data_IF_769772330860
#
_entry.id   IF_769772330860
#
_cell.length_a   1.000
_cell.length_b   1.000
_cell.length_c   1.000
_cell.angle_alpha   90.00
_cell.angle_beta   90.00
_cell.angle_gamma   90.00
#
_symmetry.space_group_name_H-M   'P 1'
#
loop_
_entity.id
_entity.type
_entity.pdbx_description
1 polymer ?
#
# COMPACT_ATOMS: atom_id res chain seq x y z
N UNK A 1 -57.19 -37.69 5.79
CA UNK A 1 -57.73 -37.47 4.33
C UNK A 1 -57.46 -36.14 4.39
N UNK A 2 -56.33 -36.33 2.88
CA UNK A 2 -56.80 -36.61 1.31
C UNK A 2 -56.81 -35.16 1.01
N UNK A 3 -55.52 -34.57 0.39
CA UNK A 3 -55.04 -34.74 -1.43
C UNK A 3 -55.33 -33.50 -1.96
N UNK A 4 -54.13 -32.98 -2.40
CA UNK A 4 -53.70 -32.80 -3.70
C UNK A 4 -54.04 -32.28 -4.65
N UNK A 5 -53.33 -31.92 -5.39
CA UNK A 5 -52.96 -31.41 -7.10
C UNK A 5 -52.68 -30.06 -7.60
N UNK A 6 -51.48 -29.19 -7.70
CA UNK A 6 -50.83 -29.74 -9.28
C UNK A 6 -51.63 -28.51 -9.76
N UNK A 7 -50.41 -28.17 -10.89
CA UNK A 7 -50.07 -27.42 -12.14
C UNK A 7 -50.88 -25.83 -12.25
N UNK A 8 -50.14 -25.07 -12.80
CA UNK A 8 -49.16 -25.05 -13.46
C UNK A 8 -48.45 -23.70 -14.20
N UNK A 9 -47.46 -23.36 -14.62
CA UNK A 9 -47.04 -22.38 -15.40
C UNK A 9 -47.50 -21.82 -16.75
N UNK A 10 -47.87 -20.86 -17.36
CA UNK A 10 -47.23 -20.55 -18.22
C UNK A 10 -46.43 -19.21 -18.28
N UNK A 11 -44.92 -19.34 -18.70
CA UNK A 11 -44.67 -18.38 -20.24
C UNK A 11 -45.71 -17.61 -20.64
N UNK A 12 -44.94 -16.17 -20.19
CA UNK A 12 -44.97 -15.30 -21.38
C UNK A 12 -44.03 -14.54 -22.34
N UNK A 13 -43.41 -14.66 -22.98
CA UNK A 13 -42.05 -13.92 -24.21
C UNK A 13 -42.79 -12.42 -24.70
N UNK A 14 -42.03 -11.65 -25.13
CA UNK A 14 -41.46 -10.81 -25.49
C UNK A 14 -42.33 -9.62 -25.03
N UNK A 15 -41.92 -8.17 -25.41
CA UNK A 15 -41.26 -8.18 -26.60
C UNK A 15 -40.64 -6.30 -26.55
N UNK A 16 -39.53 -6.23 -27.19
CA UNK A 16 -38.90 -4.63 -27.62
C UNK A 16 -39.79 -3.57 -27.68
N UNK A 17 -38.79 -2.78 -27.37
CA UNK A 17 -39.25 -1.01 -27.55
C UNK A 17 -38.27 -0.64 -27.77
N UNK A 18 -37.20 -0.16 -28.99
CA UNK A 18 -36.29 0.42 -28.99
C UNK A 18 -36.54 1.74 -29.14
N UNK A 19 -36.12 2.94 -27.84
CA UNK A 19 -36.72 4.69 -28.60
C UNK A 19 -34.87 5.02 -28.18
N UNK A 20 -34.36 4.91 -29.27
CA UNK A 20 -33.24 5.92 -29.78
C UNK A 20 -33.86 7.12 -29.81
N UNK A 21 -33.40 8.25 -29.16
CA UNK A 21 -32.97 9.37 -29.35
C UNK A 21 -31.99 10.56 -28.68
N UNK A 22 -31.28 10.67 -29.36
CA UNK A 22 -30.90 12.30 -28.80
C UNK A 22 -29.83 12.79 -28.21
N UNK A 23 -28.21 11.97 -28.96
CA UNK A 23 -27.43 12.76 -28.60
C UNK A 23 -27.05 14.70 -28.44
N UNK A 24 -27.44 14.60 -27.15
CA UNK A 24 -27.01 16.25 -27.00
C UNK A 24 -25.25 16.14 -26.42
N UNK A 25 -24.44 16.07 -27.37
CA UNK A 25 -23.19 16.56 -26.77
C UNK A 25 -23.07 18.06 -26.59
N UNK A 26 -23.03 18.08 -24.85
CA UNK A 26 -22.60 18.82 -24.47
C UNK A 26 -21.16 18.41 -23.91
N UNK A 27 -20.68 19.36 -24.95
CA UNK A 27 -18.96 19.44 -24.51
C UNK A 27 -19.37 20.05 -23.16
N UNK A 28 -18.92 18.90 -22.46
CA UNK A 28 -17.83 19.90 -20.87
C UNK A 28 -17.27 19.60 -20.64
N UNK A 29 -16.37 20.97 -20.72
CA UNK A 29 -15.26 21.42 -21.05
C UNK A 29 -14.28 20.81 -19.47
N UNK A 30 -13.52 20.40 -19.40
CA UNK A 30 -12.76 19.88 -18.24
C UNK A 30 -12.64 21.01 -17.20
N UNK A 31 -13.43 20.09 -16.21
CA UNK A 31 -13.55 21.42 -15.13
C UNK A 31 -12.40 21.00 -14.35
N UNK A 32 -10.96 22.04 -14.38
CA UNK A 32 -9.85 21.93 -13.74
C UNK A 32 -10.26 21.05 -12.61
N UNK A 33 -9.63 19.98 -11.92
CA UNK A 33 -9.55 19.36 -10.78
C UNK A 33 -8.69 19.81 -9.63
N UNK A 34 -8.54 20.26 -8.73
CA UNK A 34 -7.30 20.52 -7.93
C UNK A 34 -6.83 19.53 -8.02
N UNK A 35 -5.41 19.77 -8.30
CA UNK A 35 -3.90 18.77 -8.33
C UNK A 35 -2.87 18.81 -7.41
N UNK A 36 -2.73 17.63 -6.87
CA UNK A 36 -2.35 16.82 -5.97
C UNK A 36 -0.99 16.51 -5.86
N UNK A 37 -0.36 16.26 -4.73
CA UNK A 37 0.94 15.72 -4.83
C UNK A 37 0.77 14.53 -3.72
N UNK A 38 0.52 13.73 -3.96
CA UNK A 38 -0.02 12.05 -2.50
C UNK A 38 1.55 11.95 -2.17
N UNK A 39 1.89 12.05 -0.93
CA UNK A 39 2.99 11.57 0.17
C UNK A 39 1.44 10.07 0.78
N UNK A 40 1.92 9.04 -0.22
CA UNK A 40 1.37 7.66 0.58
C UNK A 40 1.96 7.17 1.92
N UNK A 41 1.51 8.17 3.24
CA UNK A 41 2.12 7.63 3.98
C UNK A 41 2.38 6.32 4.46
N UNK A 42 1.72 5.33 3.35
CA UNK A 42 2.60 3.61 3.13
C UNK A 42 3.95 4.10 3.13
N UNK A 43 4.02 5.08 1.95
CA UNK A 43 5.48 4.31 1.47
C UNK A 43 6.81 4.76 2.32
N UNK A 44 6.14 5.27 3.25
CA UNK A 44 7.93 5.08 4.62
C UNK A 44 8.44 4.10 4.91
N UNK A 45 7.20 2.87 4.87
CA UNK A 45 7.66 1.60 5.34
C UNK A 45 8.50 0.48 4.63
N UNK A 46 8.43 0.49 3.04
CA UNK A 46 9.67 0.22 2.23
C UNK A 46 10.82 0.48 2.09
N UNK A 47 11.99 -0.11 3.12
CA UNK A 47 13.34 0.44 2.58
C UNK A 47 13.73 0.07 1.25
N UNK A 48 13.70 0.88 0.41
CA UNK A 48 13.79 1.14 -0.75
C UNK A 48 15.47 0.09 -1.32
N UNK A 49 15.36 -0.47 -1.86
CA UNK A 49 16.54 -1.23 -2.07
C UNK A 49 17.61 -0.92 -2.81
N UNK A 50 18.47 -0.49 -1.89
CA UNK A 50 19.91 0.15 -1.81
C UNK A 50 20.50 -0.44 -3.28
N UNK A 51 20.91 0.13 -4.34
CA UNK A 51 21.47 0.04 -5.18
C UNK A 51 23.38 -0.17 -4.80
N UNK A 52 23.38 -1.51 -4.11
CA UNK A 52 24.64 -1.79 -4.00
C UNK A 52 26.13 -1.45 -4.85
N UNK A 53 26.50 -0.06 -4.48
CA UNK A 53 27.74 0.29 -5.66
C UNK A 53 29.05 -1.18 -4.74
N UNK A 54 29.57 -1.72 -6.13
CA UNK A 54 30.53 -2.31 -5.10
C UNK A 54 31.62 -1.99 -4.35
N UNK A 55 31.52 -2.34 -3.11
CA UNK A 55 32.33 -2.24 -2.07
C UNK A 55 33.66 -2.83 -2.11
N UNK A 56 34.77 -1.68 -2.24
CA UNK A 56 36.35 -2.52 -2.87
C UNK A 56 36.60 -3.03 -1.22
N UNK A 57 37.04 -4.32 -1.49
CA UNK A 57 38.08 -5.24 0.06
C UNK A 57 38.88 -5.18 0.22
N UNK A 58 38.72 -3.63 1.07
CA UNK A 58 40.03 -3.88 1.81
C UNK A 58 39.99 -3.23 3.04
N UNK A 59 38.78 -3.40 4.07
CA UNK A 59 39.21 -2.94 5.27
C UNK A 59 38.26 -4.24 6.16
N UNK A 60 39.08 -4.45 6.49
CA UNK A 60 38.63 -5.89 7.64
C UNK A 60 39.24 -5.21 9.51
N UNK A 61 37.90 -4.71 10.14
CA UNK A 61 38.33 -4.14 11.15
C UNK A 61 37.03 -5.21 12.04
N UNK A 62 37.87 -6.09 13.13
CA UNK A 62 37.48 -6.73 14.35
C UNK A 62 35.50 -6.55 14.86
N UNK A 63 35.19 -7.58 14.67
CA UNK A 63 34.43 -8.58 16.12
C UNK A 63 33.34 -7.27 16.48
N UNK A 64 32.09 -7.90 16.47
CA UNK A 64 30.92 -8.06 16.63
C UNK A 64 30.06 -9.00 16.30
N UNK A 65 29.69 -9.70 17.43
CA UNK A 65 28.78 -11.30 17.07
C UNK A 65 27.91 -11.28 15.46
N UNK A 66 28.55 -11.54 14.95
CA UNK A 66 27.30 -12.12 13.79
C UNK A 66 26.85 -13.72 14.75
N UNK A 67 25.26 -13.70 14.56
CA UNK A 67 24.80 -14.83 15.13
C UNK A 67 25.43 -15.87 14.17
N UNK A 68 26.32 -17.03 14.78
CA UNK A 68 26.42 -18.26 14.01
C UNK A 68 25.46 -18.58 13.06
N UNK A 69 26.14 -19.34 12.03
CA UNK A 69 25.11 -19.87 10.83
C UNK A 69 24.60 -20.98 11.67
N UNK A 70 23.12 -21.25 11.57
CA UNK A 70 22.32 -21.97 12.32
C UNK A 70 22.95 -23.66 12.03
N UNK A 71 22.85 -24.51 12.37
CA UNK A 71 23.53 -25.89 11.99
C UNK A 71 22.99 -26.11 10.50
N UNK A 72 23.67 -26.68 9.59
CA UNK A 72 23.24 -27.26 8.47
C UNK A 72 22.04 -28.17 8.08
N UNK A 73 20.93 -27.04 7.56
CA UNK A 73 19.50 -27.93 7.59
C UNK A 73 19.74 -29.11 7.45
N UNK A 74 18.85 -30.10 8.01
CA UNK A 74 18.76 -31.53 7.89
C UNK A 74 18.97 -32.04 6.14
N UNK A 75 19.49 -32.84 5.34
CA UNK A 75 18.89 -32.58 4.16
C UNK A 75 17.97 -33.71 4.00
N UNK A 76 17.10 -33.15 3.02
CA UNK A 76 15.88 -33.30 2.75
C UNK A 76 16.12 -35.46 2.62
N UNK A 77 14.77 -35.74 3.45
CA UNK A 77 14.90 -37.20 3.45
C UNK A 77 15.69 -38.25 2.04
N UNK A 78 16.83 -38.01 2.44
CA UNK A 78 16.75 -39.64 1.59
C UNK A 78 16.31 -41.03 2.29
N UNK A 79 15.57 -41.85 1.87
CA UNK A 79 15.72 -42.84 2.56
C UNK A 79 16.57 -43.59 2.65
N UNK A 80 16.57 -44.70 4.04
CA UNK A 80 17.77 -45.29 4.26
C UNK A 80 18.42 -46.19 3.84
N UNK A 81 18.16 -46.71 2.23
CA UNK A 81 18.70 -46.87 1.15
C UNK A 81 19.50 -46.50 0.01
N UNK A 82 19.59 -45.08 0.26
CA UNK A 82 20.51 -44.31 -0.94
C UNK A 82 19.10 -43.89 -1.91
N UNK A 83 18.06 -43.75 -2.00
CA UNK A 83 17.04 -43.62 -2.82
C UNK A 83 16.30 -42.00 -2.51
N UNK A 84 15.53 -41.53 -3.54
CA UNK A 84 15.20 -40.55 -3.48
C UNK A 84 14.32 -40.47 -2.65
N UNK A 85 13.87 -39.54 -1.87
CA UNK A 85 12.11 -39.85 -1.31
C UNK A 85 11.22 -39.54 -2.20
N UNK A 86 9.85 -40.50 -1.86
CA UNK A 86 8.92 -39.66 -2.54
C UNK A 86 8.05 -38.32 -2.97
N UNK A 87 7.81 -37.61 -3.83
CA UNK A 87 7.30 -36.24 -3.65
C UNK A 87 6.39 -35.87 -2.77
N UNK A 88 5.76 -36.96 -2.17
CA UNK A 88 5.02 -36.44 -1.52
C UNK A 88 5.56 -36.19 0.10
N UNK A 89 6.30 -36.81 0.47
CA UNK A 89 7.06 -37.23 1.55
C UNK A 89 8.09 -35.84 1.78
N UNK A 90 8.68 -35.10 0.63
CA UNK A 90 9.37 -33.82 0.50
C UNK A 90 8.61 -32.93 0.53
N UNK A 91 7.40 -32.83 0.06
CA UNK A 91 6.28 -31.85 0.41
C UNK A 91 5.86 -31.73 1.70
N UNK A 92 6.05 -33.13 2.33
CA UNK A 92 5.29 -32.65 4.11
C UNK A 92 6.79 -32.34 4.75
N UNK A 93 7.60 -32.40 4.30
CA UNK A 93 9.01 -32.01 5.24
C UNK A 93 9.01 -30.88 4.68
N UNK A 94 8.96 -30.25 3.28
CA UNK A 94 9.11 -28.80 3.47
C UNK A 94 7.92 -27.76 4.10
N UNK A 95 6.88 -28.63 4.49
CA UNK A 95 5.63 -27.60 5.41
C UNK A 95 6.51 -27.66 6.74
N UNK A 96 7.33 -29.08 7.16
CA UNK A 96 7.72 -29.02 8.36
C UNK A 96 8.13 -27.63 8.67
N UNK A 97 9.36 -28.19 7.47
CA UNK A 97 10.48 -27.07 7.62
C UNK A 97 10.13 -25.24 7.99
N UNK A 98 9.28 -25.18 6.53
CA UNK A 98 8.63 -24.21 6.93
C UNK A 98 7.79 -23.43 7.82
N UNK A 99 7.10 -24.33 8.57
CA UNK A 99 5.81 -24.00 10.03
C UNK A 99 7.16 -23.32 10.59
N UNK A 100 8.49 -24.55 10.99
CA UNK A 100 9.58 -24.03 12.10
C UNK A 100 10.49 -22.68 11.92
N UNK A 101 10.00 -22.44 10.42
CA UNK A 101 10.67 -20.96 10.64
C UNK A 101 11.80 -21.64 9.43
N UNK A 102 12.67 -22.63 9.36
CA UNK A 102 13.45 -23.33 8.73
C UNK A 102 13.45 -22.96 7.17
N UNK A 103 13.50 -21.91 6.44
CA UNK A 103 13.36 -21.40 4.87
C UNK A 103 14.25 -22.41 4.26
N UNK A 104 15.46 -22.00 4.59
CA UNK A 104 16.19 -22.67 3.55
C UNK A 104 15.88 -24.29 3.15
N UNK A 105 15.66 -24.59 4.67
CA UNK A 105 15.47 -26.70 4.26
C UNK A 105 14.24 -26.73 3.59
N UNK A 106 13.31 -25.98 4.05
CA UNK A 106 11.92 -26.04 3.23
C UNK A 106 12.09 -25.72 1.82
N UNK A 107 13.01 -24.55 1.17
CA UNK A 107 13.76 -24.58 0.03
C UNK A 107 14.42 -25.70 -0.55
N UNK A 108 15.00 -26.14 0.25
CA UNK A 108 15.44 -27.46 -0.67
C UNK A 108 14.87 -28.77 -0.35
N UNK A 109 14.10 -29.20 0.25
CA UNK A 109 12.93 -30.54 0.23
C UNK A 109 12.17 -29.71 -1.20
N UNK A 110 11.49 -28.72 -1.58
CA UNK A 110 10.61 -28.19 -2.54
C UNK A 110 11.30 -27.97 -3.54
N UNK A 111 13.18 -27.95 -3.85
CA UNK A 111 13.30 -27.91 -4.78
C UNK A 111 13.96 -29.70 -5.57
N UNK A 112 13.88 -30.11 -4.60
CA UNK A 112 14.00 -32.01 -4.88
C UNK A 112 12.69 -32.26 -5.31
N UNK A 113 11.39 -31.88 -4.36
CA UNK A 113 10.55 -32.66 -5.21
C UNK A 113 9.89 -32.08 -6.25
N UNK A 114 10.71 -30.32 -7.01
CA UNK A 114 10.24 -30.16 -7.99
C UNK A 114 11.24 -30.39 -9.27
N UNK A 115 12.48 -31.14 -8.66
CA UNK A 115 13.41 -31.89 -9.60
C UNK A 115 12.60 -33.38 -10.38
N UNK A 116 11.99 -33.59 -9.23
CA UNK A 116 11.65 -35.52 -9.25
C UNK A 116 9.83 -35.05 -9.95
N UNK A 117 9.55 -34.31 -9.69
CA UNK A 117 8.38 -33.72 -10.29
C UNK A 117 7.75 -32.79 -10.98
N UNK A 118 8.40 -32.14 -11.94
CA UNK A 118 8.57 -30.68 -12.95
C UNK A 118 6.78 -30.13 -13.38
N UNK A 119 5.96 -30.92 -13.05
CA UNK A 119 4.73 -30.90 -12.93
C UNK A 119 3.52 -30.68 -11.62
N UNK A 120 4.27 -30.91 -10.60
CA UNK A 120 4.07 -30.90 -9.15
C UNK A 120 3.71 -28.94 -8.96
N UNK A 121 2.64 -28.61 -9.03
CA UNK A 121 2.19 -27.05 -8.12
C UNK A 121 2.66 -26.90 -6.56
N UNK A 122 2.34 -27.94 -6.09
CA UNK A 122 2.65 -27.70 -4.43
C UNK A 122 3.97 -27.49 -4.67
N UNK A 123 4.81 -28.47 -5.10
CA UNK A 123 6.52 -28.04 -5.26
C UNK A 123 7.20 -26.29 -5.58
N UNK A 124 6.36 -26.37 -6.43
CA UNK A 124 6.58 -24.51 -7.16
C UNK A 124 6.21 -23.88 -5.80
N UNK A 125 5.14 -24.17 -5.76
CA UNK A 125 4.50 -22.87 -4.55
C UNK A 125 5.58 -23.02 -3.35
N UNK A 126 5.73 -23.85 -2.85
CA UNK A 126 6.26 -24.25 -1.45
C UNK A 126 7.77 -23.57 -1.53
N UNK A 127 8.82 -24.12 -3.00
CA UNK A 127 10.01 -23.09 -3.33
C UNK A 127 9.47 -21.40 -3.43
N UNK A 128 8.37 -21.42 -4.21
CA UNK A 128 8.06 -19.55 -4.10
C UNK A 128 7.91 -19.24 -2.53
N UNK A 129 7.24 -19.88 -1.84
CA UNK A 129 7.04 -19.87 -0.50
C UNK A 129 8.43 -19.35 0.81
N UNK A 130 9.22 -20.26 0.36
CA UNK A 130 10.32 -20.21 1.11
C UNK A 130 11.27 -19.49 0.72
N UNK A 131 11.17 -19.30 -0.78
CA UNK A 131 11.80 -17.98 -1.42
C UNK A 131 11.50 -16.74 -0.64
N UNK A 132 10.42 -16.20 -0.68
CA UNK A 132 9.76 -15.03 -0.65
C UNK A 132 9.95 -14.70 1.18
N UNK A 133 10.02 -15.97 2.01
CA UNK A 133 10.64 -15.73 3.36
C UNK A 133 11.99 -15.16 3.40
N UNK A 134 12.82 -16.08 2.25
CA UNK A 134 14.30 -15.66 2.30
C UNK A 134 14.67 -14.53 1.72
N UNK A 135 13.93 -13.54 1.36
CA UNK A 135 14.12 -11.88 0.61
C UNK A 135 14.33 -12.39 -0.71
N UNK A 136 14.30 -13.29 -1.52
CA UNK A 136 15.07 -14.09 -2.65
C UNK A 136 13.49 -13.73 -3.74
N UNK A 137 13.12 -12.44 -3.71
CA UNK A 137 11.49 -12.01 -4.21
C UNK A 137 11.75 -12.44 -5.95
N UNK A 138 13.16 -12.46 -6.79
CA UNK A 138 12.73 -12.65 -8.49
C UNK A 138 12.57 -14.10 -8.61
N UNK A 139 13.42 -14.54 -7.34
CA UNK A 139 13.21 -16.55 -7.51
C UNK A 139 11.74 -16.91 -6.78
N UNK A 140 11.08 -16.09 -6.07
CA UNK A 140 9.71 -16.71 -5.58
C UNK A 140 8.82 -16.13 -6.65
N UNK A 141 8.75 -15.27 -7.18
CA UNK A 141 7.88 -14.79 -8.28
C UNK A 141 8.04 -15.58 -9.16
N UNK A 142 9.80 -16.25 -10.09
CA UNK A 142 9.42 -16.94 -10.59
C UNK A 142 8.72 -18.40 -10.35
N UNK A 143 8.81 -18.63 -9.00
CA UNK A 143 8.33 -20.40 -8.65
C UNK A 143 7.29 -20.20 -8.90
N UNK A 144 6.56 -19.04 -8.41
CA UNK A 144 4.92 -18.76 -7.98
C UNK A 144 4.00 -18.70 -9.65
N UNK A 145 4.90 -18.46 -10.49
CA UNK A 145 4.57 -18.04 -12.08
C UNK A 145 4.73 -19.31 -12.61
N UNK A 146 6.16 -20.42 -12.69
CA UNK A 146 5.88 -21.19 -12.73
C UNK A 146 4.43 -22.65 -11.98
N UNK A 147 3.90 -22.19 -11.09
CA UNK A 147 3.08 -23.20 -10.29
C UNK A 147 1.74 -22.69 -10.91
N UNK A 148 1.55 -20.54 -11.48
CA UNK A 148 0.29 -20.86 -12.28
C UNK A 148 0.10 -21.13 -13.59
N UNK A 149 1.64 -21.56 -13.96
CA UNK A 149 1.52 -22.12 -15.58
C UNK A 149 0.58 -23.56 -15.52
N UNK A 150 0.95 -24.54 -14.34
CA UNK A 150 0.65 -25.78 -14.12
C UNK A 150 -0.63 -25.50 -13.83
N UNK A 151 -1.65 -25.07 -12.88
CA UNK A 151 -2.45 -24.51 -12.89
C UNK A 151 -3.12 -23.42 -12.29
N UNK A 152 -3.73 -22.43 -13.57
CA UNK A 152 -3.65 -21.16 -13.47
C UNK A 152 -4.61 -20.91 -12.07
N UNK A 153 -5.34 -21.17 -11.66
CA UNK A 153 -6.54 -21.54 -10.65
C UNK A 153 -6.68 -21.92 -9.79
N UNK A 154 -4.95 -22.34 -9.36
CA UNK A 154 -4.83 -22.47 -7.91
C UNK A 154 -5.22 -21.69 -6.76
N UNK A 155 -5.74 -21.30 -6.02
CA UNK A 155 -6.73 -20.64 -4.86
C UNK A 155 -5.38 -20.30 -4.20
N UNK A 156 -4.69 -20.94 -3.49
CA UNK A 156 -3.46 -20.51 -2.56
C UNK A 156 -2.22 -20.73 -3.39
N UNK A 157 -1.68 -20.54 -4.45
CA UNK A 157 -1.05 -20.08 -5.19
C UNK A 157 -1.30 -18.66 -5.40
N UNK A 158 -2.33 -18.69 -6.21
CA UNK A 158 -2.73 -17.03 -6.34
C UNK A 158 -2.60 -16.12 -5.54
N UNK A 159 -2.75 -16.91 -3.99
CA UNK A 159 -2.77 -16.08 -2.88
C UNK A 159 -1.42 -15.47 -2.40
N UNK A 160 -0.78 -16.52 -2.26
CA UNK A 160 0.96 -16.35 -2.00
C UNK A 160 1.86 -15.36 -2.89
N UNK A 161 1.29 -15.85 -4.34
CA UNK A 161 1.62 -14.36 -5.71
C UNK A 161 1.49 -13.44 -5.51
N UNK A 162 -0.08 -12.48 -4.85
CA UNK A 162 -0.63 -11.87 -4.86
C UNK A 162 0.46 -11.03 -3.44
N UNK A 163 0.06 -12.14 -2.11
CA UNK A 163 0.91 -11.82 -1.28
C UNK A 163 2.17 -11.06 -1.69
N UNK A 164 2.93 -11.77 -2.27
CA UNK A 164 4.76 -11.14 -2.69
C UNK A 164 4.34 -9.82 -3.37
N UNK A 165 3.48 -9.92 -4.46
CA UNK A 165 3.52 -8.47 -4.86
C UNK A 165 2.79 -7.27 -4.20
N UNK A 166 1.76 -7.78 -3.42
CA UNK A 166 1.83 -6.72 -2.31
C UNK A 166 2.81 -6.39 -1.75
N UNK A 167 3.15 -6.74 -0.96
CA UNK A 167 3.66 -7.14 0.77
C UNK A 167 6.13 -6.87 0.41
N UNK A 168 6.03 -6.94 -1.08
CA UNK A 168 7.36 -6.91 -1.13
C UNK A 168 7.54 -6.67 -2.81
N UNK A 169 6.92 -6.24 -3.20
CA UNK A 169 7.20 -5.51 -4.51
C UNK A 169 6.38 -4.35 -4.79
N UNK A 170 5.29 -3.77 -4.17
CA UNK A 170 4.45 -2.38 -4.58
C UNK A 170 4.44 -1.75 -5.23
N UNK A 171 5.30 -1.87 -6.83
CA UNK A 171 5.16 -1.04 -7.79
C UNK A 171 3.59 -1.05 -8.52
N UNK A 172 3.01 -0.08 -9.25
CA UNK A 172 1.87 0.09 -9.49
C UNK A 172 1.76 -1.27 -10.34
N UNK A 173 1.96 -1.55 -11.09
CA UNK A 173 2.07 -2.85 -12.36
C UNK A 173 2.05 -3.93 -11.11
N UNK A 174 2.84 -4.08 -10.48
CA UNK A 174 2.61 -5.13 -9.04
C UNK A 174 1.15 -5.43 -8.36
N UNK A 175 0.94 -4.41 -8.04
CA UNK A 175 -0.24 -4.44 -7.16
C UNK A 175 -1.46 -4.48 -8.22
N UNK A 176 -1.56 -3.50 -9.59
CA UNK A 176 -2.43 -3.92 -10.32
C UNK A 176 -2.69 -5.70 -10.49
N UNK A 177 -1.47 -6.52 -10.73
CA UNK A 177 -1.34 -7.74 -10.94
C UNK A 177 -1.67 -8.46 -9.63
N UNK A 178 -0.90 -8.57 -8.54
CA UNK A 178 -1.95 -8.58 -7.24
C UNK A 178 -3.23 -8.62 -7.55
N UNK A 179 -3.62 -7.56 -7.84
CA UNK A 179 -5.39 -7.44 -8.38
C UNK A 179 -6.20 -8.40 -8.93
N UNK A 180 -5.53 -8.67 -10.22
CA UNK A 180 -5.94 -9.40 -10.53
C UNK A 180 -5.89 -11.17 -10.54
N UNK A 181 -4.64 -11.67 -9.34
CA UNK A 181 -4.66 -12.94 -8.77
C UNK A 181 -5.63 -12.89 -7.75
N UNK A 182 -5.73 -11.68 -6.85
CA UNK A 182 -6.58 -11.98 -6.01
C UNK A 182 -8.03 -11.73 -6.25
N UNK A 183 -8.51 -11.85 -7.54
CA UNK A 183 -9.74 -11.49 -8.22
C UNK A 183 -10.30 -12.83 -8.89
N UNK A 184 -9.31 -13.68 -9.19
CA UNK A 184 -9.10 -15.28 -9.63
C UNK A 184 -9.32 -16.47 -8.84
N UNK A 185 -8.56 -15.76 -7.64
CA UNK A 185 -8.67 -16.07 -6.19
C UNK A 185 -9.60 -16.29 -5.76
N UNK A 186 -10.37 -15.09 -5.06
CA UNK A 186 -11.81 -14.99 -4.56
C UNK A 186 -12.80 -15.51 -5.39
N UNK A 187 -12.71 -15.95 -6.81
CA UNK A 187 -13.96 -16.67 -7.52
C UNK A 187 -13.77 -18.19 -7.12
N UNK A 188 -12.51 -18.41 -6.77
CA UNK A 188 -12.62 -19.87 -6.26
C UNK A 188 -12.69 -20.21 -4.99
N UNK A 189 -12.24 -19.04 -4.15
CA UNK A 189 -12.81 -19.07 -2.72
C UNK A 189 -13.97 -18.98 -2.05
N UNK A 190 -14.87 -18.07 -3.02
CA UNK A 190 -16.40 -18.13 -2.87
C UNK A 190 -16.95 -19.49 -2.72
N UNK A 191 -16.60 -19.91 -4.75
CA UNK A 191 -17.24 -21.25 -5.11
C UNK A 191 -17.33 -22.48 -4.06
N UNK A 192 -16.13 -22.45 -3.33
CA UNK A 192 -15.63 -23.49 -2.33
C UNK A 192 -15.88 -23.07 -0.40
N UNK A 193 -16.61 -21.80 -0.10
CA UNK A 193 -16.69 -21.08 0.89
C UNK A 193 -15.77 -21.17 1.52
N UNK A 194 -14.38 -20.72 1.19
CA UNK A 194 -13.20 -20.88 2.03
C UNK A 194 -12.90 -19.49 2.68
N UNK A 195 -13.49 -19.73 4.04
CA UNK A 195 -13.68 -18.40 4.77
C UNK A 195 -12.46 -17.98 5.12
N UNK A 196 -11.13 -18.34 5.72
CA UNK A 196 -10.08 -17.71 6.01
C UNK A 196 -9.38 -17.57 4.84
N UNK A 197 -9.21 -18.23 3.41
CA UNK A 197 -9.01 -17.83 1.98
C UNK A 197 -9.38 -16.61 1.53
N UNK A 198 -10.76 -16.59 1.69
CA UNK A 198 -11.75 -15.36 1.53
C UNK A 198 -11.12 -14.02 1.92
N UNK A 199 -10.98 -14.27 3.21
CA UNK A 199 -10.23 -13.45 4.76
C UNK A 199 -8.71 -12.90 4.42
N UNK A 200 -7.95 -13.42 3.65
CA UNK A 200 -6.60 -13.13 3.41
C UNK A 200 -6.84 -12.46 1.80
N UNK A 201 -7.52 -13.13 0.72
CA UNK A 201 -7.40 -12.41 -0.24
C UNK A 201 -8.44 -11.02 -0.37
N UNK A 202 -9.64 -10.74 0.67
CA UNK A 202 -9.44 -9.19 0.83
C UNK A 202 -9.10 -8.29 1.45
N UNK A 203 -7.91 -9.33 2.16
CA UNK A 203 -7.12 -8.25 3.13
C UNK A 203 -5.91 -7.50 1.86
N UNK A 204 -5.57 -8.60 1.23
CA UNK A 204 -4.88 -8.23 0.07
C UNK A 204 -5.32 -7.32 -1.32
N UNK A 205 -6.23 -7.17 -0.92
CA UNK A 205 -6.92 -6.45 -1.82
C UNK A 205 -7.56 -5.17 -1.67
N UNK A 206 -7.42 -5.10 -0.35
CA UNK A 206 -7.35 -3.79 0.92
C UNK A 206 -6.39 -2.93 0.41
N UNK A 207 -5.40 -3.63 0.69
CA UNK A 207 -3.65 -3.58 0.93
C UNK A 207 -3.99 -2.79 -0.62
N UNK A 208 -3.54 -3.64 -1.70
CA UNK A 208 -3.11 -3.43 -2.76
C UNK A 208 -4.27 -1.87 -3.14
N UNK A 209 -5.32 -1.77 -2.78
CA UNK A 209 -6.14 -0.61 -3.18
C UNK A 209 -5.87 0.81 -2.33
N UNK A 210 -5.81 0.71 -1.13
CA UNK A 210 -4.78 1.41 -0.37
C UNK A 210 -3.31 2.27 -1.17
N UNK A 211 -2.65 1.46 -1.53
CA UNK A 211 -1.40 1.70 -2.37
C UNK A 211 -1.09 2.40 -3.63
N UNK A 212 -2.42 1.99 -4.03
CA UNK A 212 -3.08 2.68 -5.73
C UNK A 212 -3.70 3.94 -5.10
N UNK A 213 -4.26 4.64 -3.95
CA UNK A 213 -4.52 5.71 -3.45
C UNK A 213 -6.26 5.30 -4.21
N UNK A 214 -6.92 4.52 -3.17
CA UNK A 214 -8.29 3.89 -4.10
C UNK A 214 -8.88 3.44 -2.87
N UNK A 215 -9.00 4.46 -1.48
CA UNK A 215 -8.95 3.87 -0.25
C UNK A 215 -10.29 4.12 0.14
N UNK A 216 -11.64 4.22 -0.97
CA UNK A 216 -13.01 3.25 -0.70
C UNK A 216 -13.02 2.27 -1.36
N UNK A 217 -12.77 1.70 -2.24
CA UNK A 217 -12.07 0.39 -2.98
C UNK A 217 -11.48 -0.42 -1.94
N UNK A 218 -10.75 -0.14 -0.83
CA UNK A 218 -9.92 -0.35 0.30
C UNK A 218 -11.04 -0.77 1.45
N UNK A 219 -11.48 0.35 1.96
CA UNK A 219 -12.36 0.52 2.50
C UNK A 219 -13.43 -0.65 2.38
N UNK A 220 -14.06 -0.95 1.02
CA UNK A 220 -15.20 -1.97 0.57
C UNK A 220 -14.12 -3.34 0.66
N UNK A 221 -12.89 -3.67 0.38
CA UNK A 221 -12.50 -4.98 0.86
C UNK A 221 -12.23 -5.22 2.20
N UNK A 222 -11.76 -4.27 3.04
CA UNK A 222 -11.74 -4.11 4.69
C UNK A 222 -12.74 -4.78 5.11
N UNK A 223 -13.76 -4.24 4.75
CA UNK A 223 -15.09 -4.81 5.44
C UNK A 223 -15.25 -6.15 4.89
N UNK A 224 -15.55 -6.52 3.71
CA UNK A 224 -15.58 -8.12 3.10
C UNK A 224 -14.66 -8.95 3.99
N UNK A 225 -13.62 -8.75 3.86
CA UNK A 225 -12.71 -9.48 4.74
C UNK A 225 -12.83 -9.69 6.17
N UNK A 226 -13.61 -8.32 7.36
CA UNK A 226 -14.02 -9.23 8.12
C UNK A 226 -15.60 -9.13 8.63
N UNK A 227 -15.92 -9.62 7.16
CA UNK A 227 -17.28 -10.54 7.19
C UNK A 227 -16.51 -11.85 7.54
N UNK A 228 -15.96 -12.16 7.18
CA UNK A 228 -15.02 -13.44 7.12
C UNK A 228 -14.23 -13.86 8.83
N UNK A 229 -13.65 -12.81 9.15
CA UNK A 229 -12.93 -12.73 10.62
C UNK A 229 -13.26 -11.12 11.36
N UNK A 230 -14.27 -11.29 11.61
CA UNK A 230 -14.57 -10.55 12.24
C UNK A 230 -13.37 -9.56 13.29
N UNK A 231 -12.51 -10.77 13.68
CA UNK A 231 -11.76 -10.53 14.51
C UNK A 231 -10.28 -10.28 13.92
N UNK A 232 -9.91 -10.23 13.08
CA UNK A 232 -8.96 -10.04 12.21
C UNK A 232 -8.40 -8.71 12.01
N UNK A 233 -7.09 -8.61 13.12
CA UNK A 233 -6.20 -7.33 13.55
C UNK A 233 -5.83 -6.50 12.32
N UNK A 234 -4.81 -7.44 11.27
CA UNK A 234 -4.78 -6.52 10.24
C UNK A 234 -5.90 -6.33 9.14
N UNK A 235 -6.41 -6.42 9.26
CA UNK A 235 -7.91 -6.49 8.27
C UNK A 235 -8.66 -4.91 8.87
N UNK A 236 -8.65 -4.85 10.36
CA UNK A 236 -9.24 -3.69 10.71
C UNK A 236 -8.00 -2.61 11.49
N UNK A 237 -7.03 -2.98 10.99
CA UNK A 237 -6.22 -1.73 10.77
C UNK A 237 -6.08 -1.02 9.45
N UNK A 238 -6.53 -2.18 7.76
CA UNK A 238 -6.31 -1.43 6.74
C UNK A 238 -7.74 -0.67 6.76
N UNK A 239 -8.99 -1.02 7.25
CA UNK A 239 -10.03 -0.82 7.47
C UNK A 239 -9.84 0.97 8.36
N UNK A 240 -9.16 1.11 9.14
CA UNK A 240 -9.08 2.60 9.87
C UNK A 240 -7.95 3.03 9.43
N UNK A 241 -7.15 2.61 8.11
CA UNK A 241 -6.35 3.75 7.36
C UNK A 241 -7.14 4.31 6.11
N UNK A 242 -8.02 3.29 5.89
CA UNK A 242 -8.75 3.77 4.69
C UNK A 242 -9.83 4.63 4.78
N UNK A 243 -10.08 4.19 5.99
CA UNK A 243 -11.34 5.38 6.80
C UNK A 243 -10.13 6.93 6.64
N UNK A 244 -9.42 6.63 7.62
CA UNK A 244 -7.87 8.35 7.74
C UNK A 244 -7.90 8.77 6.14
N UNK A 245 -7.66 7.73 4.90
CA UNK A 245 -7.77 8.60 3.87
C UNK A 245 -9.15 8.76 3.12
N UNK A 246 -9.95 8.47 3.78
CA UNK A 246 -11.01 9.21 3.54
C UNK A 246 -11.62 10.56 4.09
N UNK A 247 -10.60 10.89 4.82
CA UNK A 247 -10.88 12.26 5.70
C UNK A 247 -12.18 11.71 7.01
N UNK A 248 -12.35 10.30 6.92
CA UNK A 248 -13.61 10.03 8.24
C UNK A 248 -12.51 9.86 9.17
N UNK A 249 -12.59 10.79 10.05
CA UNK A 249 -11.12 10.37 10.78
C UNK A 249 -11.96 10.14 12.16
N UNK A 250 -13.20 10.21 12.42
CA UNK A 250 -13.82 9.80 13.74
C UNK A 250 -14.46 8.13 13.98
N UNK A 251 -14.72 7.67 12.68
CA UNK A 251 -14.54 6.05 12.17
C UNK A 251 -13.25 5.69 12.20
N UNK A 252 -12.08 6.46 11.53
CA UNK A 252 -10.89 5.85 11.82
C UNK A 252 -10.69 5.86 13.32
N UNK A 253 -10.47 6.29 14.02
CA UNK A 253 -10.30 6.33 15.31
C UNK A 253 -11.06 5.41 15.97
N UNK A 254 -11.81 5.39 16.03
CA UNK A 254 -13.36 4.14 16.31
C UNK A 254 -12.72 2.56 16.36
N UNK A 255 -12.30 2.19 15.02
CA UNK A 255 -11.89 1.17 14.69
C UNK A 255 -10.08 0.97 15.74
N UNK A 256 -9.43 2.15 15.11
CA UNK A 256 -7.36 1.72 15.52
C UNK A 256 -7.46 1.62 17.04
N UNK A 257 -8.52 2.44 17.85
CA UNK A 257 -8.61 2.73 19.28
C UNK A 257 -9.04 0.88 19.73
N UNK A 258 -9.62 -0.18 19.12
CA UNK A 258 -10.07 -1.29 19.57
C UNK A 258 -8.88 -2.18 19.04
N UNK A 259 -7.84 -2.00 18.22
CA UNK A 259 -6.08 -2.35 18.43
C UNK A 259 -4.89 -1.98 19.46
N UNK A 260 -5.55 -0.18 19.94
CA UNK A 260 -4.26 -0.16 20.82
C UNK A 260 -5.11 -0.72 22.38
N UNK A 261 -5.61 -1.24 22.59
CA UNK A 261 -6.54 -1.35 23.89
C UNK A 261 -5.96 -2.71 24.30
N UNK A 262 -5.61 -3.47 23.90
CA UNK A 262 -5.60 -5.37 24.26
C UNK A 262 -4.07 -5.61 23.77
N UNK A 263 -3.59 -4.59 22.96
CA UNK A 263 -2.30 -5.99 22.30
C UNK A 263 -2.15 -4.28 21.22
N UNK A 264 -1.15 -3.40 22.36
CA UNK A 264 -0.47 -2.23 21.19
C UNK A 264 -0.34 -2.68 19.69
N UNK A 265 -0.25 -1.95 18.53
CA UNK A 265 -0.43 -2.27 17.03
C UNK A 265 0.62 -0.44 16.82
N UNK A 266 1.70 -0.75 15.87
CA UNK A 266 2.14 0.33 15.98
C UNK A 266 1.86 0.83 15.08
N UNK A 267 1.60 1.12 13.90
CA UNK A 267 0.61 1.69 13.15
C UNK A 267 -0.46 2.06 13.53
N UNK A 268 -1.65 1.45 14.12
CA UNK A 268 -2.99 1.94 14.82
C UNK A 268 -2.43 3.24 15.37
N UNK A 269 -1.70 2.80 16.60
CA UNK A 269 -0.68 4.06 17.34
C UNK A 269 -0.22 5.11 16.62
N UNK A 270 0.29 4.96 15.43
CA UNK A 270 0.71 6.32 14.46
C UNK A 270 -0.65 6.87 13.81
N UNK A 271 -1.24 6.16 13.27
CA UNK A 271 -2.84 7.09 12.83
C UNK A 271 -3.70 7.48 13.98
N UNK A 272 -3.81 6.98 15.07
CA UNK A 272 -4.43 7.58 16.11
C UNK A 272 -3.63 9.30 16.60
N UNK A 273 -2.20 9.05 16.55
CA UNK A 273 -1.60 10.13 16.54
C UNK A 273 -1.66 11.14 15.60
N UNK A 274 -1.76 10.69 13.89
CA UNK A 274 -2.24 11.66 13.03
C UNK A 274 -3.25 12.19 13.33
N UNK A 275 -4.32 11.70 13.62
CA UNK A 275 -6.24 12.08 13.77
C UNK A 275 -5.44 13.13 15.30
N UNK A 276 -5.11 12.75 16.37
CA UNK A 276 -4.98 13.77 17.24
C UNK A 276 -4.71 15.31 17.07
N UNK A 277 -3.25 15.15 16.01
CA UNK A 277 -3.01 16.87 15.47
C UNK A 277 -3.87 16.95 14.36
N UNK A 278 -5.08 16.67 14.14
CA UNK A 278 -5.89 16.73 13.65
C UNK A 278 -6.74 17.65 14.24
N UNK A 279 -6.97 16.45 15.29
CA UNK A 279 -8.09 17.73 16.34
C UNK A 279 -7.12 18.43 17.54
N UNK A 280 -6.39 19.44 17.24
CA UNK A 280 -5.44 20.01 18.08
C UNK A 280 -5.13 19.85 19.35
N UNK A 281 -4.97 17.97 19.49
CA UNK A 281 -4.77 17.75 20.26
C UNK A 281 -2.62 17.27 20.33
N UNK A 282 -2.03 17.91 20.45
CA UNK A 282 -0.77 17.87 20.22
C UNK A 282 -0.06 16.87 21.47
N UNK A 283 -0.41 16.93 22.59
CA UNK A 283 -0.41 16.08 23.84
C UNK A 283 -0.26 14.26 23.30
N UNK A 284 -1.64 14.26 22.98
CA UNK A 284 -1.98 13.01 22.50
C UNK A 284 -1.53 12.16 21.56
N UNK A 285 -1.08 13.51 20.34
CA UNK A 285 -0.31 12.75 19.25
C UNK A 285 0.74 12.44 19.44
N UNK A 286 1.56 13.15 19.89
CA UNK A 286 3.40 12.82 20.62
C UNK A 286 3.07 11.69 21.35
N UNK A 287 2.05 11.50 22.38
CA UNK A 287 1.68 10.10 23.15
C UNK A 287 1.84 8.60 22.08
N UNK A 288 1.14 8.90 21.11
CA UNK A 288 0.72 7.84 20.34
C UNK A 288 2.04 7.77 19.25
N UNK A 289 2.58 8.56 19.00
CA UNK A 289 3.56 9.01 18.39
C UNK A 289 5.05 8.05 18.77
N UNK A 290 5.38 8.94 20.08
CA UNK A 290 6.29 8.42 21.42
C UNK A 290 6.09 6.74 21.27
N UNK A 291 4.53 6.52 21.42
CA UNK A 291 4.26 4.86 21.49
C UNK A 291 4.67 3.68 20.18
N UNK A 292 4.55 4.45 18.69
CA UNK A 292 4.39 3.62 17.49
C UNK A 292 6.05 3.64 17.38
N UNK A 293 6.58 4.66 17.85
CA UNK A 293 8.13 4.35 17.54
C UNK A 293 8.81 3.70 18.28
N UNK A 294 8.16 3.32 19.71
CA UNK A 294 8.55 2.23 20.50
C UNK A 294 8.72 1.17 20.01
N UNK A 295 7.34 0.81 19.57
CA UNK A 295 6.37 -0.33 18.81
C UNK A 295 7.53 -0.56 18.19
N UNK A 296 7.70 -0.11 17.11
CA UNK A 296 8.66 -0.38 15.47
C UNK A 296 9.63 1.07 15.23
N UNK A 297 10.60 0.72 15.97
CA UNK A 297 11.63 2.07 15.87
C UNK A 297 12.34 2.10 14.40
N UNK A 298 12.18 1.14 13.49
CA UNK A 298 12.50 1.09 11.74
C UNK A 298 11.56 1.22 11.18
N UNK A 299 10.41 1.03 10.97
CA UNK A 299 9.03 2.05 10.55
C UNK A 299 9.07 3.56 10.72
N UNK A 300 8.89 3.80 12.28
CA UNK A 300 8.54 4.98 12.80
C UNK A 300 9.90 5.50 13.45
N UNK A 301 10.80 6.41 12.44
CA UNK A 301 11.87 6.93 12.68
C UNK A 301 11.44 8.55 13.21
N UNK A 302 12.10 9.17 14.02
CA UNK A 302 11.98 10.69 14.71
C UNK A 302 12.26 11.32 12.96
N UNK A 303 11.02 12.41 12.58
CA UNK A 303 11.48 13.24 12.01
C UNK A 303 11.76 14.40 12.66
N UNK A 304 12.18 15.55 11.32
CA UNK A 304 12.72 17.28 11.72
C UNK A 304 10.88 17.52 12.52
N UNK A 305 11.37 18.25 12.91
CA UNK A 305 10.50 18.87 13.75
C UNK A 305 10.51 20.51 13.67
N UNK A 306 10.67 21.39 12.41
CA UNK A 306 11.20 23.04 12.67
C UNK A 306 9.90 23.71 13.60
N UNK A 307 10.27 24.52 13.81
CA UNK A 307 9.07 25.12 14.37
C UNK A 307 8.33 26.01 13.22
N UNK A 308 7.26 27.02 13.24
CA UNK A 308 6.80 27.34 12.50
C UNK A 308 7.56 28.73 11.44
N UNK A 309 8.50 29.53 12.63
CA UNK A 309 8.68 30.72 12.06
C UNK A 309 10.21 29.93 11.15
N UNK A 310 11.22 28.51 11.99
CA UNK A 310 12.44 28.07 11.23
C UNK A 310 11.90 27.23 9.79
N UNK A 311 10.50 26.71 9.61
CA UNK A 311 10.04 26.10 8.80
C UNK A 311 9.75 27.32 7.44
N UNK A 312 9.06 28.44 7.86
CA UNK A 312 8.83 29.08 7.00
C UNK A 312 9.93 30.03 6.39
N UNK A 313 11.26 30.24 6.80
CA UNK A 313 12.42 30.74 6.66
C UNK A 313 13.11 29.68 5.83
N UNK A 314 13.03 28.61 6.17
CA UNK A 314 13.52 27.09 5.43
C UNK A 314 12.88 27.07 4.05
N UNK A 315 11.34 27.73 4.09
CA UNK A 315 10.87 27.80 2.68
C UNK A 315 11.30 28.59 1.57
N UNK A 316 11.62 29.90 2.36
CA UNK A 316 11.95 31.18 1.93
C UNK A 316 13.42 31.16 0.75
N UNK A 317 14.17 30.30 1.51
CA UNK A 317 15.33 30.05 1.88
C UNK A 317 15.57 29.36 -0.12
N UNK A 318 14.62 28.22 0.21
CA UNK A 318 14.52 27.06 -0.89
C UNK A 318 13.87 28.10 -2.12
N UNK A 319 13.01 28.94 -2.06
CA UNK A 319 12.25 29.93 -2.84
C UNK A 319 13.21 30.84 -3.88
N UNK A 320 14.70 31.24 -2.99
CA UNK A 320 15.57 32.09 -3.36
C UNK A 320 16.54 31.17 -4.58
N UNK A 321 16.44 30.06 -3.72
CA UNK A 321 17.30 29.08 -4.88
C UNK A 321 16.69 28.42 -6.84
N UNK A 322 15.05 28.92 -6.02
CA UNK A 322 14.63 28.29 -7.64
C UNK A 322 15.20 29.26 -8.89
N UNK A 323 14.14 28.92 -9.85
CA UNK A 323 14.62 29.45 -11.23
C UNK A 323 13.92 30.36 -10.88
N UNK A 324 14.64 31.82 -11.79
CA UNK A 324 13.68 33.01 -11.86
C UNK A 324 11.73 32.87 -12.18
N UNK A 325 11.78 31.95 -13.12
CA UNK A 325 10.26 31.81 -13.48
C UNK A 325 9.53 31.12 -13.26
N UNK A 326 10.09 29.94 -11.82
CA UNK A 326 9.20 29.56 -11.31
C UNK A 326 9.36 30.28 -9.20
N UNK A 327 9.77 31.33 -9.32
CA UNK A 327 9.78 33.03 -8.66
C UNK A 327 8.44 33.59 -8.86
N UNK A 328 8.58 34.13 -9.98
CA UNK A 328 7.71 34.91 -11.12
C UNK A 328 6.14 34.17 -10.56
N UNK A 329 6.33 32.87 -11.24
CA UNK A 329 5.07 32.10 -10.79
C UNK A 329 4.45 31.97 -9.44
N UNK A 330 4.85 32.28 -8.38
CA UNK A 330 5.11 31.91 -7.05
C UNK A 330 4.45 33.40 -6.70
N UNK A 331 5.23 34.75 -6.91
CA UNK A 331 4.70 35.71 -6.86
C UNK A 331 3.38 36.40 -7.12
N UNK A 332 2.81 35.90 -8.61
CA UNK A 332 1.49 35.88 -8.88
C UNK A 332 0.73 34.88 -8.21
N UNK A 333 0.91 33.63 -7.42
CA UNK A 333 0.00 33.37 -6.60
C UNK A 333 -0.07 33.63 -4.96
N UNK A 334 -1.53 33.23 -4.58
CA UNK A 334 -1.23 33.10 -2.59
C UNK A 334 -0.06 31.89 -2.14
N UNK A 335 0.59 32.14 -1.56
CA UNK A 335 1.76 31.23 -1.02
C UNK A 335 1.39 31.78 0.29
N UNK A 336 0.92 30.51 1.21
CA UNK A 336 1.23 29.79 2.73
C UNK A 336 1.58 28.50 2.98
N UNK A 337 2.40 28.65 4.48
CA UNK A 337 2.71 27.43 4.90
C UNK A 337 1.64 27.26 5.71
N UNK A 338 1.03 26.16 6.07
CA UNK A 338 0.40 25.61 7.36
C UNK A 338 0.56 24.32 7.53
N UNK A 339 0.17 23.86 8.98
CA UNK A 339 0.31 22.81 9.72
C UNK A 339 -0.08 21.60 8.89
N UNK A 340 -1.72 21.18 8.76
CA UNK A 340 -1.60 20.68 8.42
C UNK A 340 -2.97 20.79 6.83
N UNK A 341 -3.34 19.90 6.26
CA UNK A 341 -4.78 20.27 5.11
C UNK A 341 -6.10 20.32 6.15
N UNK A 342 -6.38 21.60 6.00
CA UNK A 342 -7.99 21.61 6.22
C UNK A 342 -9.34 20.91 5.62
N UNK A 343 -10.08 20.20 6.10
CA UNK A 343 -10.72 19.15 6.04
C UNK A 343 -11.80 19.29 4.41
N UNK A 344 -12.31 20.63 4.28
CA UNK A 344 -12.80 21.16 3.11
C UNK A 344 -12.19 21.03 1.79
N UNK A 345 -10.77 21.04 2.20
CA UNK A 345 -9.61 21.13 0.99
C UNK A 345 -9.61 19.90 0.19
N UNK A 346 -9.60 19.02 1.12
CA UNK A 346 -9.57 17.51 1.27
C UNK A 346 -10.92 16.68 0.45
N UNK A 347 -11.47 17.24 1.03
CA UNK A 347 -13.15 17.04 0.37
C UNK A 347 -13.76 17.33 -0.82
N UNK A 348 -13.46 18.16 -1.06
CA UNK A 348 -13.62 18.93 -1.94
C UNK A 348 -13.62 18.35 -3.33
N UNK A 349 -12.99 16.98 -3.43
CA UNK A 349 -12.76 16.07 -4.81
C UNK A 349 -13.75 14.86 -4.53
N UNK A 350 -14.12 13.98 -5.08
CA UNK A 350 -14.19 12.51 -4.75
C UNK A 350 -14.12 11.79 -6.11
N UNK A 351 -12.55 10.84 -5.61
CA UNK A 351 -12.67 10.50 -4.47
C UNK A 351 -11.77 12.14 -3.64
N UNK A 352 -11.91 11.86 -1.98
CA UNK A 352 -10.88 12.91 -1.31
C UNK A 352 -9.74 12.74 -1.55
N UNK A 353 -8.70 14.10 -1.20
CA UNK A 353 -7.61 13.69 -1.12
C UNK A 353 -6.86 12.96 -0.14
N UNK A 354 -5.69 12.69 0.20
CA UNK A 354 -5.47 12.02 0.95
C UNK A 354 -5.06 13.22 2.53
N UNK A 355 -5.25 12.88 3.42
CA UNK A 355 -4.77 13.91 4.45
C UNK A 355 -3.37 13.93 4.63
N UNK A 356 -2.33 13.01 4.26
CA UNK A 356 -1.06 13.05 3.79
C UNK A 356 -0.52 13.70 2.89
N UNK A 357 -0.90 14.63 1.94
CA UNK A 357 -0.58 15.36 0.97
C UNK A 357 0.38 16.84 1.37
N UNK A 358 1.23 16.70 0.92
CA UNK A 358 2.76 17.73 1.09
C UNK A 358 2.46 19.45 0.74
N UNK A 359 1.67 19.45 -0.34
CA UNK A 359 1.38 20.60 -0.99
C UNK A 359 -0.03 20.89 -1.37
N UNK A 360 -0.25 21.53 -2.06
CA UNK A 360 -1.72 22.28 -2.53
C UNK A 360 -1.73 23.56 -3.45
N UNK A 361 -2.04 22.79 -4.61
CA UNK A 361 -2.52 23.81 -5.85
C UNK A 361 -4.00 24.08 -5.99
N UNK A 362 -4.29 25.57 -5.24
CA UNK A 362 -5.85 25.67 -5.60
C UNK A 362 -6.05 26.99 -6.36
N UNK A 363 -6.79 26.42 -8.05
CA UNK A 363 -6.92 27.37 -8.75
C UNK A 363 -7.88 28.72 -8.32
N UNK A 364 -7.99 29.39 -8.99
CA UNK A 364 -8.81 30.11 -8.34
C UNK A 364 -10.34 29.65 -8.71
N UNK A 365 -11.30 30.62 -7.82
CA UNK A 365 -12.77 29.83 -8.06
C UNK A 365 -13.09 30.66 -9.59
N UNK A 366 -14.45 29.38 -10.14
CA UNK A 366 -15.22 29.89 -11.14
C UNK A 366 -15.50 31.21 -11.20
N UNK A 367 -15.28 32.02 -12.17
CA UNK A 367 -15.80 33.56 -11.97
C UNK A 367 -15.19 34.26 -11.48
N UNK A 368 -13.90 33.83 -10.61
CA UNK A 368 -13.26 34.71 -10.41
C UNK A 368 -12.59 36.26 -11.03
N UNK A 369 -12.19 37.15 -10.15
CA UNK A 369 -12.00 38.19 -10.86
C UNK A 369 -10.81 38.45 -11.11
N UNK A 370 -10.10 39.43 -11.86
CA UNK A 370 -8.62 39.49 -11.82
C UNK A 370 -7.79 39.74 -10.98
N UNK A 371 -8.50 39.97 -9.06
CA UNK A 371 -7.78 40.25 -8.59
C UNK A 371 -7.63 38.52 -7.53
N UNK A 372 -8.15 37.39 -8.25
CA UNK A 372 -8.58 36.24 -7.15
C UNK A 372 -7.46 35.26 -7.53
N UNK A 373 -6.01 35.47 -6.49
CA UNK A 373 -5.16 34.73 -7.19
C UNK A 373 -5.40 33.24 -6.68
N UNK A 374 -4.37 32.19 -7.87
CA UNK A 374 -4.41 31.04 -7.48
C UNK A 374 -3.54 30.83 -6.25
N UNK A 375 -4.08 30.25 -5.12
CA UNK A 375 -3.20 29.80 -4.20
C UNK A 375 -2.20 28.22 -3.73
N UNK A 376 -1.18 28.42 -3.60
CA UNK A 376 -0.09 27.02 -2.94
C UNK A 376 -0.26 26.80 -1.23
N UNK A 377 -0.29 25.94 -1.42
CA UNK A 377 -0.14 25.58 0.20
C UNK A 377 1.06 24.25 0.09
N UNK A 378 1.66 24.92 1.59
CA UNK A 378 2.80 23.63 1.55
C UNK A 378 2.72 23.06 3.13
N UNK A 379 2.20 22.05 3.32
CA UNK A 379 1.64 21.73 4.98
C UNK A 379 2.74 20.91 5.53
N UNK A 380 3.50 21.93 6.50
CA UNK A 380 4.67 21.60 7.18
C UNK A 380 4.67 20.51 8.27
N UNK A 381 3.78 19.97 8.36
CA UNK A 381 3.76 18.18 9.22
C UNK A 381 3.87 17.32 8.53
N UNK A 382 3.09 17.25 7.37
CA UNK A 382 3.39 16.54 6.27
C UNK A 382 4.74 16.16 5.76
N UNK A 383 5.23 17.35 5.07
CA UNK A 383 6.34 17.58 4.90
C UNK A 383 7.90 17.44 5.58
N UNK A 384 7.39 17.49 7.33
CA UNK A 384 8.43 17.19 8.11
C UNK A 384 8.78 15.56 8.15
N UNK A 385 7.31 14.49 8.42
CA UNK A 385 6.98 13.63 8.24
C UNK A 385 8.02 12.79 7.05
N UNK A 386 7.66 13.39 6.19
CA UNK A 386 8.44 12.64 4.84
C UNK A 386 9.71 12.69 4.87
N UNK A 387 10.31 13.81 5.57
CA UNK A 387 11.58 13.82 5.23
C UNK A 387 12.45 13.15 6.93
N UNK A 388 13.72 12.94 6.89
CA UNK A 388 14.26 11.96 8.18
C UNK A 388 15.06 12.63 8.38
N UNK A 389 15.98 13.50 8.15
CA UNK A 389 16.50 14.68 8.40
C UNK A 389 16.32 16.27 7.58
N UNK A 390 16.85 17.16 7.76
CA UNK A 390 16.94 18.79 7.67
C UNK A 390 17.12 18.57 5.64
N UNK A 391 18.36 18.19 5.81
CA UNK A 391 18.65 18.02 4.05
C UNK A 391 17.67 17.65 3.41
N UNK A 392 16.74 16.66 3.70
CA UNK A 392 15.89 15.78 3.24
C UNK A 392 14.53 16.70 3.19
N UNK A 393 14.43 16.86 3.86
CA UNK A 393 13.43 18.23 4.43
C UNK A 393 13.54 19.20 3.31
N UNK A 394 14.74 19.65 3.47
CA UNK A 394 15.12 20.37 2.06
C UNK A 394 14.73 20.31 0.83
N UNK A 395 15.26 18.91 0.41
CA UNK A 395 14.72 18.39 -0.69
C UNK A 395 13.40 18.33 -0.79
N UNK A 396 12.37 17.56 -0.12
CA UNK A 396 10.82 17.38 -0.37
C UNK A 396 9.93 18.98 -0.36
N UNK A 397 10.77 19.78 0.82
CA UNK A 397 10.24 21.15 0.38
C UNK A 397 10.46 21.81 -1.04
N UNK A 398 11.43 21.60 -1.99
CA UNK A 398 11.73 22.14 -3.26
C UNK A 398 11.19 21.24 -4.56
N UNK A 399 10.99 19.95 -4.01
CA UNK A 399 10.45 19.22 -4.87
C UNK A 399 8.82 19.27 -4.76
N UNK A 400 8.36 19.68 -3.72
CA UNK A 400 7.05 20.03 -3.81
C UNK A 400 6.69 21.64 -4.15
N UNK A 401 7.40 22.72 -3.79
CA UNK A 401 7.28 23.71 -4.68
C UNK A 401 7.30 23.71 -6.08
N UNK A 402 7.97 22.98 -6.76
CA UNK A 402 8.27 22.87 -7.86
C UNK A 402 7.26 21.92 -8.66
N UNK A 403 6.62 20.53 -7.71
CA UNK A 403 5.01 20.47 -8.27
C UNK A 403 3.96 21.10 -8.27
N UNK A 404 3.69 21.58 -7.18
CA UNK A 404 2.91 23.15 -7.20
C UNK A 404 3.29 23.91 -8.10
N UNK A 405 3.80 24.39 -8.93
CA UNK A 405 4.49 25.30 -9.41
C UNK A 405 3.84 25.10 -11.31
N UNK A 406 4.57 23.61 -11.38
CA UNK A 406 3.87 22.85 -12.31
C UNK A 406 2.60 23.38 -13.00
N UNK A 407 1.58 22.92 -11.45
CA UNK A 407 -0.24 22.77 -11.84
C UNK A 407 -0.31 24.40 -11.94
N UNK A 408 0.37 25.19 -11.58
CA UNK A 408 -0.09 26.77 -11.61
C UNK A 408 0.40 26.74 -13.13
N UNK A 409 1.58 26.35 -13.66
CA UNK A 409 1.41 26.31 -15.29
C UNK A 409 0.65 25.23 -15.98
N UNK A 410 -0.09 24.78 -15.43
CA UNK A 410 -1.17 24.00 -16.27
C UNK A 410 -1.00 22.42 -16.39
N UNK A 411 0.39 22.12 -16.05
CA UNK A 411 0.78 20.38 -15.95
C UNK A 411 0.06 19.81 -15.60
N UNK A 412 -0.41 18.59 -15.85
CA UNK A 412 -0.91 17.68 -14.93
C UNK A 412 -0.21 16.19 -14.09
N UNK A 413 -0.57 15.32 -13.26
CA UNK A 413 0.39 14.52 -12.05
C UNK A 413 1.40 13.94 -13.22
N UNK A 414 1.07 13.57 -14.43
CA UNK A 414 1.72 12.49 -15.70
C UNK A 414 2.69 12.98 -15.82
N UNK A 415 2.63 14.29 -16.66
CA UNK A 415 3.81 15.01 -17.08
C UNK A 415 4.63 15.81 -15.56
N UNK A 416 4.19 15.90 -14.71
CA UNK A 416 5.10 16.07 -13.37
C UNK A 416 6.17 15.27 -12.85
N UNK A 417 5.69 13.82 -13.49
CA UNK A 417 5.78 12.85 -12.88
C UNK A 417 6.94 12.07 -13.78
N UNK A 418 6.72 12.37 -14.96
CA UNK A 418 7.70 12.36 -16.43
C UNK A 418 8.87 13.02 -16.04
N UNK A 419 8.98 14.59 -15.28
CA UNK A 419 9.60 14.99 -15.33
C UNK A 419 10.48 15.14 -13.81
N UNK A 420 10.10 13.89 -13.19
CA UNK A 420 10.96 13.52 -12.09
C UNK A 420 10.03 14.37 -10.87
N UNK A 421 8.76 15.05 -11.01
CA UNK A 421 8.39 15.70 -9.83
C UNK A 421 7.09 14.91 -8.92
#
# INVERSE_FOLDING_TARGET
MNESLRRSTPLFIAASALCALAACKQKRSPEAQPVVQRASLASVATPAAATAKPIDASDAVRGADRPQPTARPAPCLSTSDGQDAPVPDLLEQAAREFEKGRFEGALECAREASRLDEQSVAAHHFRGAALAELGRVDEARTAYARALVLDPDDPEVLRSAADLHVRRLGARDDLELALAYVHRGLVRAHKVKDRPLLKDLYLLQAMAYDDLGRPGDALGAANHALESDMHDRETRREKGVALFELSRFDEAKAELSKLSADEPDAWAEHYLGLIAERSHDDAAAAQHFAKAQKLDPDAFRSSPNPSVSAFAKMVQDEVSKLPKEVQDGLSHSKFAVVDLPDKNDLTATDPPLSPGILGLFRPPPEGASASDKPAIFLYRRNLSRAAHNDDELHREVRDTLLHEVGHLNGEDDDQLRDRGL
#
